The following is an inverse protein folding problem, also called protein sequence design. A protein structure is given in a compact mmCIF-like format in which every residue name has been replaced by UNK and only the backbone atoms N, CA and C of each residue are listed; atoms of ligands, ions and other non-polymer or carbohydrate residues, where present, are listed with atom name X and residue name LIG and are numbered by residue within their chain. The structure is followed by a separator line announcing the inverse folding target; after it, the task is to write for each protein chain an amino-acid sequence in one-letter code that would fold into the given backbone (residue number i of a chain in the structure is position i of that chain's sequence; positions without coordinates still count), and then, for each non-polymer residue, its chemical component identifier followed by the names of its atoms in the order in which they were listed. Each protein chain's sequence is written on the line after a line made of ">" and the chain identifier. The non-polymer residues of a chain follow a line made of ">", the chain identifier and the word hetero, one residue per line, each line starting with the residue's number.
data_IF_520817400260
#
_entry.id   IF_520817400260
#
_cell.length_a   1.000
_cell.length_b   1.000
_cell.length_c   1.000
_cell.angle_alpha   90.00
_cell.angle_beta   90.00
_cell.angle_gamma   90.00
#
_symmetry.space_group_name_H-M   'P 1'
#
loop_
_entity.id
_entity.type
_entity.pdbx_description
1 polymer ?
#
# COMPACT_ATOMS: atom_id res chain seq x y z
N UNK A 1 5.20 -15.67 -2.60
CA UNK A 1 3.89 -16.17 -3.01
C UNK A 1 3.09 -14.74 -2.87
N UNK A 2 1.80 -14.57 -2.95
CA UNK A 2 0.55 -14.10 -3.09
C UNK A 2 -0.54 -14.79 -2.97
N UNK A 3 -0.95 -14.50 -1.87
CA UNK A 3 -2.40 -15.16 -1.49
C UNK A 3 -4.02 -14.14 -1.53
N UNK A 4 -4.78 -14.08 -1.57
CA UNK A 4 -5.70 -13.34 -1.54
C UNK A 4 -7.13 -14.13 -1.65
N UNK A 5 -8.06 -13.69 -0.61
CA UNK A 5 -9.49 -14.31 -0.89
C UNK A 5 -10.64 -13.04 -0.91
N UNK A 6 -11.25 -13.45 -1.17
CA UNK A 6 -12.67 -11.54 -1.18
C UNK A 6 -13.77 -12.81 -0.52
N UNK A 7 -13.03 -13.04 0.47
CA UNK A 7 -14.27 -13.67 1.55
C UNK A 7 -13.78 -12.91 3.18
N UNK A 8 -14.52 -12.82 4.22
CA UNK A 8 -13.94 -12.35 5.19
C UNK A 8 -13.31 -13.63 5.73
N UNK A 9 -11.88 -13.19 6.52
CA UNK A 9 -11.30 -13.79 7.10
C UNK A 9 -11.46 -14.46 8.19
N UNK A 10 -12.19 -14.57 9.06
CA UNK A 10 -12.51 -15.57 9.51
C UNK A 10 -13.44 -17.14 8.62
N UNK A 11 -14.01 -16.88 7.42
CA UNK A 11 -13.94 -17.81 6.56
C UNK A 11 -13.51 -18.50 5.95
N UNK A 12 -12.02 -18.08 5.82
CA UNK A 12 -10.88 -18.77 5.30
C UNK A 12 -10.33 -20.06 5.18
N UNK A 13 -10.53 -21.14 5.65
CA UNK A 13 -9.99 -22.46 6.34
C UNK A 13 -8.83 -22.86 5.59
N UNK A 14 -8.17 -21.93 5.40
CA UNK A 14 -6.67 -22.05 4.39
C UNK A 14 -5.74 -21.63 5.03
N UNK A 15 -6.28 -20.57 5.95
CA UNK A 15 -5.32 -19.70 6.52
C UNK A 15 -4.32 -19.81 7.71
N UNK A 16 -5.00 -21.13 8.32
CA UNK A 16 -4.23 -21.53 9.34
C UNK A 16 -2.99 -22.36 9.10
N UNK A 17 -2.90 -23.26 7.84
CA UNK A 17 -2.33 -23.99 7.24
C UNK A 17 -0.93 -23.10 6.18
N UNK A 18 -1.88 -22.69 6.10
CA UNK A 18 -0.74 -21.34 5.12
C UNK A 18 -0.02 -20.71 6.33
N UNK A 19 -0.68 -19.81 7.36
CA UNK A 19 0.28 -19.25 8.51
C UNK A 19 1.51 -20.22 9.22
N UNK A 20 0.90 -21.49 8.99
CA UNK A 20 1.77 -22.92 9.83
C UNK A 20 2.77 -23.17 9.11
N UNK A 21 2.60 -23.09 7.64
CA UNK A 21 3.83 -23.30 6.69
C UNK A 21 4.65 -22.84 5.76
N UNK A 22 4.40 -21.17 5.90
CA UNK A 22 4.78 -20.08 5.04
C UNK A 22 5.80 -19.25 6.41
N UNK A 23 6.93 -19.60 5.34
CA UNK A 23 8.10 -19.49 6.18
C UNK A 23 8.66 -17.97 5.33
N UNK A 24 8.99 -16.84 5.06
CA UNK A 24 9.91 -15.99 4.66
C UNK A 24 10.21 -14.84 5.88
N UNK A 25 11.30 -13.74 5.01
CA UNK A 25 11.72 -12.81 5.49
C UNK A 25 11.32 -11.48 5.42
N UNK A 26 9.91 -11.94 4.93
CA UNK A 26 9.19 -10.15 4.30
C UNK A 26 7.70 -10.57 4.66
N UNK A 27 6.85 -10.29 5.11
CA UNK A 27 5.36 -10.41 4.88
C UNK A 27 4.69 -8.88 4.44
N UNK A 28 3.87 -8.80 3.33
CA UNK A 28 2.89 -7.69 3.43
C UNK A 28 1.54 -8.30 3.54
N UNK A 29 0.75 -8.16 4.48
CA UNK A 29 -0.79 -8.31 4.94
C UNK A 29 -1.79 -7.56 4.81
N UNK A 30 -2.86 -7.74 4.54
CA UNK A 30 -3.99 -6.63 4.69
C UNK A 30 -5.38 -7.21 4.86
N UNK A 31 -5.91 -7.21 5.93
CA UNK A 31 -7.39 -7.63 5.76
C UNK A 31 -8.24 -6.12 5.95
N UNK A 32 -8.87 -5.94 4.75
CA UNK A 32 -10.42 -4.70 4.55
C UNK A 32 -11.55 -5.21 4.11
N UNK A 33 -12.20 -4.08 4.81
CA UNK A 33 -13.96 -4.24 4.68
C UNK A 33 -14.17 -3.81 3.36
N UNK A 34 -15.23 -4.55 1.93
CA UNK A 34 -15.19 -3.94 0.82
C UNK A 34 -15.87 -2.52 0.61
N UNK A 35 -15.18 -1.49 -0.04
CA UNK A 35 -15.70 -0.53 -0.06
C UNK A 35 -17.44 -0.32 -0.94
N UNK A 36 -18.54 0.30 -0.03
CA UNK A 36 -19.43 0.30 -0.57
C UNK A 36 -19.81 0.76 -2.72
N UNK A 37 -20.29 -0.15 -3.19
CA UNK A 37 -20.67 0.16 -4.42
C UNK A 37 -19.21 -0.59 -5.11
N UNK A 38 -18.19 -0.79 -4.59
CA UNK A 38 -16.91 -2.13 -5.46
C UNK A 38 -17.71 -3.69 -5.04
N UNK A 39 -17.77 -4.04 -6.32
CA UNK A 39 -17.76 -4.88 -6.23
C UNK A 39 -16.85 -6.00 -5.67
N UNK A 40 -16.80 -7.18 -4.17
CA UNK A 40 -16.19 -7.77 -3.93
C UNK A 40 -15.75 -9.13 -4.55
N UNK A 41 -14.38 -9.30 -5.05
CA UNK A 41 -14.09 -10.09 -6.24
C UNK A 41 -12.34 -10.20 -6.33
N UNK A 42 -11.90 -11.06 -6.61
CA UNK A 42 -10.18 -11.30 -6.52
C UNK A 42 -9.36 -9.71 -7.42
N UNK A 43 -9.95 -9.68 -8.44
CA UNK A 43 -9.37 -8.68 -9.49
C UNK A 43 -9.33 -7.28 -8.20
N UNK A 44 -10.27 -7.12 -7.36
CA UNK A 44 -10.12 -5.68 -6.29
C UNK A 44 -9.78 -5.87 -4.59
N UNK A 45 -9.07 -7.24 -4.96
CA UNK A 45 -8.33 -7.75 -3.50
C UNK A 45 -7.35 -7.67 -3.78
N UNK A 46 -6.49 -6.97 -2.50
CA UNK A 46 -5.30 -6.70 -2.43
C UNK A 46 -4.22 -7.83 -1.82
N UNK A 47 -3.05 -7.86 -1.85
CA UNK A 47 -1.82 -7.12 -2.70
C UNK A 47 -2.05 -7.39 -3.94
N UNK A 48 -2.22 -5.97 -4.72
CA UNK A 48 -1.76 -6.27 -6.22
C UNK A 48 -0.31 -6.28 -6.68
N UNK A 49 -0.01 -6.77 -7.87
CA UNK A 49 1.01 -7.27 -8.49
C UNK A 49 1.15 -6.96 -9.76
N UNK A 50 2.60 -6.44 -10.19
CA UNK A 50 3.45 -6.39 -11.24
C UNK A 50 4.20 -7.11 -11.08
N UNK A 51 4.91 -7.42 -12.09
CA UNK A 51 6.45 -8.43 -11.85
C UNK A 51 6.88 -9.17 -10.60
N UNK A 52 7.98 -8.41 -10.08
CA UNK A 52 8.23 -8.59 -8.75
C UNK A 52 7.69 -7.93 -7.49
N UNK A 53 7.32 -6.47 -7.97
CA UNK A 53 6.21 -5.35 -7.19
C UNK A 53 5.18 -6.05 -6.58
N UNK A 54 5.22 -5.87 -5.35
CA UNK A 54 3.43 -5.97 -4.35
C UNK A 54 3.15 -4.92 -4.23
N UNK A 55 1.77 -4.11 -4.09
CA UNK A 55 1.24 -3.09 -3.81
C UNK A 55 0.04 -3.17 -2.92
N UNK A 56 -0.15 -2.44 -1.84
CA UNK A 56 -0.95 -2.55 -0.64
C UNK A 56 -1.31 -0.60 -0.31
N UNK A 57 -2.38 -0.67 -0.68
CA UNK A 57 -3.31 0.75 -0.01
C UNK A 57 -4.35 0.40 0.89
N UNK A 58 -4.21 1.52 2.21
CA UNK A 58 -5.18 2.07 2.97
C UNK A 58 -5.36 3.14 3.36
N UNK A 59 -6.49 3.73 2.16
CA UNK A 59 -6.89 4.79 1.81
C UNK A 59 -7.98 4.76 1.16
N UNK A 60 -8.72 6.04 0.53
CA UNK A 60 -8.95 6.05 -0.59
C UNK A 60 -8.95 7.47 -1.64
N UNK A 61 -9.55 7.31 -2.93
CA UNK A 61 -9.69 9.18 -3.44
C UNK A 61 -11.15 9.04 -3.53
N UNK A 62 -11.70 9.92 -2.92
CA UNK A 62 -12.80 10.12 -3.06
C UNK A 62 -13.41 11.00 -4.58
N UNK A 63 -14.60 10.25 -4.56
CA UNK A 63 -15.05 10.33 -6.09
C UNK A 63 -14.46 9.36 -7.33
N UNK A 64 -13.84 8.72 -6.97
CA UNK A 64 -12.77 8.27 -7.82
C UNK A 64 -13.11 7.67 -9.08
N UNK A 65 -14.20 7.28 -9.33
CA UNK A 65 -14.74 6.58 -10.89
C UNK A 65 -14.77 8.23 -11.47
N UNK A 66 -15.82 9.06 -11.26
CA UNK A 66 -15.67 10.11 -11.83
C UNK A 66 -14.76 11.36 -11.97
N UNK A 67 -13.81 11.30 -11.41
CA UNK A 67 -12.89 12.59 -10.82
C UNK A 67 -11.76 11.79 -11.26
N UNK A 68 -11.13 10.78 -10.41
CA UNK A 68 -9.33 10.38 -10.52
C UNK A 68 -8.91 9.53 -11.92
N UNK A 69 -9.91 8.57 -11.71
CA UNK A 69 -9.58 7.24 -12.95
C UNK A 69 -9.56 7.67 -14.21
N UNK A 70 -10.72 8.90 -14.55
CA UNK A 70 -10.71 9.02 -16.13
C UNK A 70 -9.07 9.74 -16.39
N UNK A 71 -8.45 10.95 -15.79
CA UNK A 71 -7.53 11.56 -15.17
C UNK A 71 -6.15 10.54 -15.60
N UNK A 72 -6.20 9.40 -14.33
CA UNK A 72 -4.99 8.75 -14.55
C UNK A 72 -4.75 7.84 -15.51
N UNK A 73 -5.68 7.32 -16.27
CA UNK A 73 -5.85 6.54 -17.49
C UNK A 73 -5.28 7.86 -18.60
N UNK A 74 -5.37 9.66 -19.08
CA UNK A 74 -4.85 10.12 -19.80
C UNK A 74 -3.45 9.91 -20.05
N UNK A 75 -2.86 10.04 -18.77
CA UNK A 75 -1.21 9.92 -18.08
C UNK A 75 -0.52 8.23 -18.46
N UNK A 76 -1.19 7.20 -17.85
CA UNK A 76 -0.49 6.05 -18.08
C UNK A 76 -0.57 5.97 -19.74
N UNK A 77 1.34 5.46 -19.42
CA UNK A 77 1.28 4.46 -20.66
C UNK A 77 0.44 3.16 -20.62
N UNK A 78 0.57 2.46 -22.01
CA UNK A 78 -0.81 1.64 -22.51
C UNK A 78 -0.34 0.36 -21.74
N UNK A 79 1.27 -0.36 -21.58
CA UNK A 79 1.26 -1.38 -20.24
C UNK A 79 0.50 -1.40 -19.05
N UNK A 80 0.82 -0.27 -18.54
CA UNK A 80 0.11 0.00 -16.79
C UNK A 80 -0.88 -0.04 -17.09
N UNK A 81 -1.62 0.49 -18.27
CA UNK A 81 -3.14 0.49 -18.15
C UNK A 81 -3.48 -1.01 -18.83
N UNK A 82 -3.27 -1.43 -19.49
CA UNK A 82 -3.59 -3.07 -19.56
C UNK A 82 -3.00 -3.96 -18.71
N UNK A 83 -2.44 -3.51 -17.33
CA UNK A 83 -2.07 -4.36 -16.60
C UNK A 83 -3.20 -4.06 -15.63
N UNK A 84 -4.35 -3.71 -15.24
CA UNK A 84 -5.05 -2.73 -14.66
C UNK A 84 -6.31 -3.98 -14.57
N UNK A 85 -6.66 -4.75 -13.88
CA UNK A 85 -7.63 -5.44 -13.72
C UNK A 85 -9.08 -5.82 -13.13
N UNK A 86 -8.91 -4.82 -12.55
CA UNK A 86 -10.17 -4.27 -11.19
C UNK A 86 -10.79 -3.00 -11.61
N UNK A 87 -11.17 -2.24 -10.54
CA UNK A 87 -11.63 -0.73 -10.60
C UNK A 87 -11.65 -0.03 -9.44
N UNK A 88 -10.53 -0.61 -8.39
CA UNK A 88 -10.44 0.37 -7.59
C UNK A 88 -9.13 1.38 -7.63
N UNK A 89 -8.95 2.48 -6.97
CA UNK A 89 -8.32 3.74 -6.81
C UNK A 89 -7.18 3.55 -6.34
N UNK A 90 -6.82 2.07 -5.24
CA UNK A 90 -5.54 1.48 -5.59
C UNK A 90 -4.98 0.79 -6.24
N UNK A 91 -5.33 0.12 -7.16
CA UNK A 91 -4.87 -0.08 -8.74
C UNK A 91 -4.32 1.01 -9.52
N UNK A 92 -5.21 1.56 -9.79
CA UNK A 92 -4.70 3.00 -10.52
C UNK A 92 -3.27 3.70 -9.95
N UNK A 93 -3.73 3.52 -8.47
CA UNK A 93 -2.28 4.46 -7.78
C UNK A 93 -0.69 3.35 -8.13
N UNK A 94 -1.12 2.36 -7.91
CA UNK A 94 -0.32 1.49 -8.16
C UNK A 94 0.29 1.43 -9.92
N UNK A 95 -0.88 2.01 -10.59
CA UNK A 95 -0.12 1.98 -12.27
C UNK A 95 0.71 3.34 -12.41
N UNK A 96 0.01 4.55 -11.59
CA UNK A 96 0.67 5.37 -11.93
C UNK A 96 2.43 5.32 -11.21
N UNK A 97 2.41 5.12 -9.61
CA UNK A 97 3.51 4.36 -9.14
C UNK A 97 4.58 3.75 -10.40
N UNK A 98 3.95 2.62 -10.95
CA UNK A 98 4.69 1.69 -11.69
C UNK A 98 5.32 2.84 -13.20
N UNK A 99 4.08 3.54 -13.15
CA UNK A 99 4.59 4.09 -14.85
C UNK A 99 5.56 5.62 -14.55
N UNK A 100 5.74 5.74 -13.33
CA UNK A 100 7.16 6.88 -13.35
C UNK A 100 8.57 5.98 -12.69
N UNK A 101 8.14 4.86 -12.30
CA UNK A 101 8.86 3.73 -12.26
C UNK A 101 9.88 3.82 -13.06
N UNK A 102 9.49 3.97 -14.51
CA UNK A 102 10.11 3.50 -15.73
C UNK A 102 11.56 4.28 -15.72
N UNK A 103 11.56 5.41 -15.42
CA UNK A 103 12.70 6.53 -15.72
C UNK A 103 12.99 7.37 -14.14
N UNK A 104 12.32 6.64 -12.91
CA UNK A 104 12.75 7.27 -11.98
C UNK A 104 13.08 6.17 -11.25
N UNK A 105 13.58 6.07 -9.60
CA UNK A 105 14.18 5.49 -8.62
C UNK A 105 12.34 5.43 -7.92
N UNK A 106 12.03 4.29 -6.69
CA UNK A 106 10.68 4.23 -6.38
C UNK A 106 10.80 5.27 -5.06
N UNK A 107 11.95 6.09 -4.87
CA UNK A 107 11.10 7.06 -4.17
C UNK A 107 10.52 8.41 -4.89
N UNK A 108 11.49 8.55 -5.82
CA UNK A 108 11.49 9.98 -7.01
C UNK A 108 9.31 9.35 -7.54
N UNK A 109 9.16 7.87 -7.95
CA UNK A 109 8.08 7.64 -8.53
C UNK A 109 6.83 7.75 -7.34
N UNK A 110 7.23 6.99 -6.08
CA UNK A 110 5.96 8.11 -5.39
C UNK A 110 5.73 9.55 -4.87
N UNK A 111 6.66 10.14 -5.30
CA UNK A 111 6.59 11.74 -5.11
C UNK A 111 6.00 11.92 -6.35
N UNK A 112 6.44 11.50 -7.47
CA UNK A 112 6.29 12.14 -8.87
C UNK A 112 4.50 11.86 -8.62
N UNK A 113 3.86 10.46 -8.77
CA UNK A 113 2.63 9.68 -8.68
C UNK A 113 1.88 10.95 -7.70
N UNK A 114 2.39 11.20 -6.77
CA UNK A 114 1.10 12.00 -5.62
C UNK A 114 0.96 13.56 -6.12
N UNK A 115 2.47 13.79 -6.58
CA UNK A 115 2.31 14.97 -6.93
C UNK A 115 1.29 15.33 -8.22
N UNK A 116 1.11 14.45 -9.13
CA UNK A 116 0.00 14.69 -10.37
C UNK A 116 -1.16 14.09 -9.38
N UNK A 117 -1.82 13.03 -9.13
CA UNK A 117 -3.05 13.29 -7.84
C UNK A 117 -3.20 14.45 -7.14
N UNK A 118 -2.33 14.96 -6.79
CA UNK A 118 -2.35 16.07 -5.99
C UNK A 118 -3.22 17.78 -7.36
N UNK A 119 -2.68 17.56 -8.37
CA UNK A 119 -2.92 18.48 -9.70
C UNK A 119 -4.16 17.68 -9.93
N UNK A 120 -4.64 16.70 -10.43
CA UNK A 120 -5.56 16.24 -10.70
C UNK A 120 -6.72 16.02 -10.34
N UNK A 121 -6.56 15.97 -8.56
CA UNK A 121 -7.67 15.72 -7.66
C UNK A 121 -7.99 17.38 -7.33
N UNK A 122 -7.27 18.09 -7.52
CA UNK A 122 -7.43 19.75 -6.87
C UNK A 122 -8.20 19.45 -5.39
N UNK A 123 -9.49 20.05 -5.43
CA UNK A 123 -9.64 20.24 -3.86
C UNK A 123 -10.66 18.95 -3.37
N UNK A 124 -10.73 18.26 -4.08
CA UNK A 124 -10.56 16.60 -3.42
C UNK A 124 -9.97 15.69 -2.42
N UNK A 125 -10.17 15.27 -1.27
CA UNK A 125 -9.57 14.49 -0.59
C UNK A 125 -8.90 13.20 -1.55
N UNK A 126 -7.79 12.78 -0.79
CA UNK A 126 -7.64 11.34 -1.32
C UNK A 126 -6.50 10.97 0.04
N UNK A 127 -6.89 9.59 0.76
CA UNK A 127 -5.76 9.36 1.91
C UNK A 127 -4.98 8.56 0.97
N UNK A 128 -3.49 8.43 1.27
CA UNK A 128 -2.30 7.53 0.38
C UNK A 128 -1.86 6.81 1.45
N UNK A 129 -2.09 6.23 2.11
CA UNK A 129 -1.33 4.99 3.07
C UNK A 129 -1.00 3.69 1.99
N UNK A 130 0.32 3.98 1.49
CA UNK A 130 0.20 2.72 0.54
C UNK A 130 1.58 1.98 0.90
N UNK A 131 1.68 0.88 0.45
CA UNK A 131 2.99 -0.01 0.83
C UNK A 131 3.17 -0.70 -0.41
N UNK A 132 4.79 -0.50 -0.69
CA UNK A 132 5.14 -1.30 -1.83
C UNK A 132 6.48 -2.51 -1.25
N UNK A 133 6.33 -3.34 -2.46
CA UNK A 133 7.63 -3.86 -1.84
C UNK A 133 7.98 -4.78 -3.22
N UNK A 134 9.68 -4.67 -3.51
CA UNK A 134 10.27 -6.01 -4.16
C UNK A 134 10.15 -6.90 -4.07
N UNK A 135 10.42 -7.21 -2.66
CA UNK A 135 10.96 -8.55 -1.84
C UNK A 135 12.24 -8.30 -1.20
N UNK A 136 12.75 -7.41 -1.11
CA UNK A 136 13.92 -6.87 -0.30
C UNK A 136 14.03 -5.71 0.24
N UNK A 137 12.97 -4.72 -0.18
CA UNK A 137 12.65 -3.37 0.50
C UNK A 137 11.19 -3.07 0.13
N UNK A 138 10.77 -2.65 1.90
CA UNK A 138 9.08 -2.04 1.67
C UNK A 138 9.74 -0.14 2.14
N UNK A 139 8.61 -0.04 0.95
CA UNK A 139 8.46 1.88 1.33
C UNK A 139 7.12 2.07 1.46
N UNK A 140 6.70 2.60 2.63
CA UNK A 140 5.37 3.30 3.16
C UNK A 140 5.57 4.01 3.52
N UNK A 141 4.40 4.72 3.08
CA UNK A 141 4.07 6.36 3.26
C UNK A 141 2.50 6.57 4.01
N UNK A 142 3.08 7.51 4.93
CA UNK A 142 1.55 8.23 5.68
C UNK A 142 1.87 9.71 4.59
N UNK A 143 0.33 9.52 4.35
CA UNK A 143 -0.15 11.00 3.26
C UNK A 143 -1.34 10.95 3.40
N UNK A 144 -1.62 12.20 2.77
CA UNK A 144 -2.90 12.48 2.74
C UNK A 144 -2.84 14.15 2.05
N UNK A 145 -3.74 14.19 0.51
CA UNK A 145 -4.00 15.32 -0.23
C UNK A 145 -5.79 15.81 0.27
N UNK A 146 -5.70 17.02 0.72
CA UNK A 146 -6.72 17.80 1.13
C UNK A 146 -7.55 16.70 2.38
N UNK A 147 -6.85 16.86 3.78
CA UNK A 147 -7.19 15.41 4.36
C UNK A 147 -6.18 15.14 5.80
N UNK A 148 -6.31 14.70 6.56
CA UNK A 148 -6.25 13.89 7.98
C UNK A 148 -5.54 12.58 7.20
N UNK A 149 -4.03 12.03 7.37
CA UNK A 149 -3.39 10.95 6.95
C UNK A 149 -3.91 9.73 8.02
N UNK A 150 -4.55 8.73 7.64
CA UNK A 150 -4.67 7.59 8.25
C UNK A 150 -3.50 7.73 9.27
N UNK A 151 -3.56 6.84 10.44
CA UNK A 151 -2.35 6.11 11.42
C UNK A 151 -1.68 5.18 10.44
N UNK A 152 -0.44 5.71 10.48
CA UNK A 152 0.95 4.43 10.23
C UNK A 152 1.61 4.47 11.80
N UNK A 153 2.23 3.51 11.95
CA UNK A 153 3.09 2.97 12.75
C UNK A 153 3.95 2.35 12.70
N UNK A 154 5.39 2.39 13.20
CA UNK A 154 6.36 1.65 13.16
C UNK A 154 7.10 0.96 14.29
N UNK A 155 7.04 -0.26 14.68
CA UNK A 155 7.85 -1.35 15.87
C UNK A 155 8.79 -2.15 15.39
N UNK A 156 9.75 -2.09 16.34
CA UNK A 156 10.87 -2.61 16.03
C UNK A 156 10.94 -3.86 17.69
N UNK A 157 11.16 -5.08 17.40
CA UNK A 157 11.06 -5.73 18.40
C UNK A 157 10.05 -6.12 19.83
N UNK A 158 8.67 -6.13 18.70
CA UNK A 158 7.22 -5.95 18.96
C UNK A 158 7.43 -7.56 19.87
N UNK A 159 7.10 -7.36 21.05
CA UNK A 159 6.44 -8.81 21.75
C UNK A 159 5.29 -9.51 20.98
N UNK A 160 5.25 -10.85 20.76
CA UNK A 160 4.39 -11.87 20.05
C UNK A 160 5.14 -11.62 18.72
N UNK A 161 6.68 -11.11 18.07
CA UNK A 161 7.03 -11.24 16.75
C UNK A 161 8.75 -12.24 17.24
N UNK A 162 8.89 -12.35 16.14
CA UNK A 162 10.25 -12.64 15.69
C UNK A 162 11.56 -11.63 16.51
N UNK A 163 12.40 -12.31 17.64
CA UNK A 163 13.52 -11.13 17.74
C UNK A 163 14.01 -10.76 16.45
N UNK A 164 14.70 -9.39 16.49
CA UNK A 164 14.92 -8.18 15.56
C UNK A 164 13.49 -8.55 14.06
N UNK A 165 12.35 -8.45 14.15
CA UNK A 165 11.45 -7.85 13.21
C UNK A 165 11.35 -6.51 13.42
N UNK A 166 10.66 -5.93 12.61
CA UNK A 166 10.46 -4.78 12.42
C UNK A 166 9.20 -4.95 11.72
N UNK A 167 8.00 -3.90 11.94
CA UNK A 167 6.97 -4.31 11.59
C UNK A 167 6.20 -2.32 11.32
N UNK A 168 6.14 -2.54 9.85
CA UNK A 168 4.74 -0.89 9.80
C UNK A 168 3.35 -1.87 9.47
N UNK A 169 2.70 -0.90 10.72
CA UNK A 169 1.24 -1.29 10.57
C UNK A 169 0.14 -0.06 10.76
N UNK A 170 -1.43 -0.37 10.25
CA UNK A 170 -1.95 0.60 9.91
C UNK A 170 -2.47 1.18 11.59
N UNK A 171 -2.57 0.06 12.37
CA UNK A 171 -2.73 0.20 13.85
C UNK A 171 -1.59 -0.42 14.54
N UNK A 172 -1.58 -0.33 15.94
CA UNK A 172 -0.60 -0.95 17.04
C UNK A 172 -1.43 -1.93 17.04
N UNK A 173 -0.48 -2.92 17.44
CA UNK A 173 -0.96 -4.11 17.39
C UNK A 173 -1.28 -4.88 19.09
N UNK A 174 -0.55 -4.03 19.97
CA UNK A 174 -0.50 -4.31 20.99
C UNK A 174 0.01 -2.87 21.90
N UNK A 175 -0.28 -2.59 23.38
CA UNK A 175 -0.37 -1.54 23.99
C UNK A 175 1.27 -1.44 24.95
N UNK A 176 2.43 -1.88 23.63
CA UNK A 176 4.24 -2.10 23.91
C UNK A 176 4.54 -0.40 23.55
N UNK A 177 5.09 -0.29 24.18
CA UNK A 177 6.29 1.05 23.84
C UNK A 177 6.97 0.79 23.18
N UNK A 178 6.68 -0.24 22.18
CA UNK A 178 7.65 -0.01 20.92
C UNK A 178 7.36 0.60 19.84
N UNK A 179 5.78 0.84 19.34
CA UNK A 179 5.48 1.28 18.62
C UNK A 179 5.68 2.74 18.63
N UNK A 180 5.94 3.54 17.60
CA UNK A 180 6.35 4.57 17.24
C UNK A 180 5.22 5.40 16.17
N UNK A 181 4.46 6.43 16.12
CA UNK A 181 3.83 7.41 15.36
C UNK A 181 4.63 7.46 14.20
N UNK A 182 4.17 7.40 12.94
CA UNK A 182 5.01 8.02 12.30
C UNK A 182 3.92 9.37 11.51
N UNK A 183 4.88 10.27 11.34
CA UNK A 183 4.58 11.52 11.34
C UNK A 183 3.47 11.74 9.78
N UNK A 184 2.51 12.53 9.99
CA UNK A 184 2.15 12.98 8.80
C UNK A 184 3.47 13.34 7.42
N UNK A 185 2.87 12.90 5.97
CA UNK A 185 3.92 13.38 4.90
C UNK A 185 5.21 12.72 4.84
N UNK A 186 5.34 11.24 5.33
CA UNK A 186 6.28 10.61 5.51
C UNK A 186 6.24 9.18 4.63
N UNK A 187 7.77 9.38 3.89
CA UNK A 187 7.83 7.93 3.57
C UNK A 187 9.18 7.66 4.12
N UNK A 188 8.63 5.89 4.54
CA UNK A 188 9.60 5.32 5.27
C UNK A 188 9.79 4.15 4.31
N UNK A 189 11.20 3.90 4.91
CA UNK A 189 12.17 2.65 3.35
C UNK A 189 12.38 1.80 4.59
N UNK A 190 12.24 0.66 4.48
CA UNK A 190 12.83 -0.56 5.35
C UNK A 190 13.37 -1.95 4.51
N UNK A 191 14.61 -2.31 4.97
CA UNK A 191 15.44 -3.17 4.18
C UNK A 191 15.46 -4.12 5.54
N UNK A 192 16.13 -5.32 5.39
CA UNK A 192 16.48 -6.33 6.22
C UNK A 192 17.89 -6.00 6.87
N UNK A 193 19.04 -5.21 6.31
CA UNK A 193 20.08 -4.91 6.79
C UNK A 193 20.61 -3.51 6.74
N UNK A 194 19.72 -2.77 6.22
CA UNK A 194 19.58 -0.87 6.21
C UNK A 194 19.04 -0.51 7.58
N UNK A 195 19.67 0.59 8.63
CA UNK A 195 18.41 1.30 9.15
C UNK A 195 17.24 1.71 8.42
N UNK A 196 16.30 2.29 9.30
CA UNK A 196 15.04 2.54 9.14
C UNK A 196 15.55 4.14 8.01
N UNK A 197 15.17 4.37 7.06
CA UNK A 197 15.15 5.39 6.54
C UNK A 197 14.13 6.11 6.40
N UNK A 198 13.90 7.67 6.62
CA UNK A 198 12.52 8.03 6.53
C UNK A 198 12.40 9.68 6.08
N UNK A 199 11.97 10.36 5.43
CA UNK A 199 12.12 11.28 4.23
C UNK A 199 10.27 11.95 4.38
N UNK A 200 11.00 13.45 4.30
CA UNK A 200 9.46 14.18 4.01
C UNK A 200 9.07 13.76 2.35
N UNK A 201 7.09 13.87 2.45
CA UNK A 201 6.82 14.09 1.02
C UNK A 201 6.20 14.68 0.89
#
# INVERSE_FOLDING_TARGET
>A
MRYRQPIPIWNDANLEDLASSLHADLYLATVRSATPGLGVGHYNTQPFRYQNWLFMHNGYIRDFAETGRPQIRKILAHEFEANIQGNTDSEYIFALILHFLENDDMTQAIVHAFSILNEILGQQSALLNVMLSDGEKIYATRYAINGLSPSLYYGANVEGFAPDSQLIVSEALSDSTHWQVVDEHRLLIMSRDDELVELAL
#
